data_IF_541609960332
#
_entry.id   IF_541609960332
#
_cell.length_a   1.000
_cell.length_b   1.000
_cell.length_c   1.000
_cell.angle_alpha   90.00
_cell.angle_beta   90.00
_cell.angle_gamma   90.00
#
_symmetry.space_group_name_H-M   'P 1'
#
loop_
_entity.id
_entity.type
_entity.pdbx_description
1 polymer ?
#
# COMPACT_ATOMS: atom_id res chain seq x y z
N UNK A 1 -39.56 -45.95 79.12
CA UNK A 1 -40.47 -46.94 79.02
C UNK A 1 -39.75 -47.98 78.00
N UNK A 2 -39.67 -49.48 78.84
CA UNK A 2 -39.33 -50.24 78.43
C UNK A 2 -39.42 -50.41 76.59
N UNK A 3 -38.41 -51.21 76.21
CA UNK A 3 -37.21 -52.88 75.80
C UNK A 3 -38.18 -53.82 75.37
N UNK A 4 -36.98 -54.55 75.12
CA UNK A 4 -37.18 -56.15 74.24
C UNK A 4 -36.14 -56.00 72.82
N UNK A 5 -35.35 -56.16 72.57
CA UNK A 5 -35.31 -56.85 70.79
C UNK A 5 -36.11 -58.03 70.79
N UNK A 6 -36.11 -59.31 69.64
CA UNK A 6 -34.99 -59.90 69.10
C UNK A 6 -34.57 -59.76 67.50
N UNK A 7 -34.44 -61.08 66.86
CA UNK A 7 -33.05 -61.23 66.37
C UNK A 7 -33.34 -61.48 64.87
N UNK A 8 -32.51 -61.99 64.22
CA UNK A 8 -31.84 -62.58 62.70
C UNK A 8 -32.89 -63.55 62.14
N UNK A 9 -32.78 -63.16 60.44
CA UNK A 9 -32.87 -64.01 59.50
C UNK A 9 -32.33 -63.19 58.16
N UNK A 10 -31.49 -63.77 57.35
CA UNK A 10 -30.81 -65.06 57.11
C UNK A 10 -31.32 -64.56 55.06
N UNK A 11 -30.43 -64.74 54.98
CA UNK A 11 -30.51 -65.15 53.07
C UNK A 11 -31.45 -64.62 51.69
N UNK A 12 -30.64 -64.00 51.06
CA UNK A 12 -30.82 -65.29 49.81
C UNK A 12 -29.72 -64.67 48.82
N UNK A 13 -28.48 -65.15 48.31
CA UNK A 13 -27.72 -64.89 47.42
C UNK A 13 -27.80 -64.57 45.67
N UNK A 14 -27.06 -63.90 45.54
CA UNK A 14 -27.27 -63.80 44.29
C UNK A 14 -25.61 -63.71 43.76
N UNK A 15 -25.15 -64.09 42.51
CA UNK A 15 -23.64 -64.11 42.09
C UNK A 15 -22.75 -62.81 41.95
N UNK A 16 -21.62 -62.88 42.29
CA UNK A 16 -20.79 -61.64 42.24
C UNK A 16 -20.27 -61.96 40.79
N UNK A 17 -20.03 -60.66 40.07
CA UNK A 17 -19.58 -60.18 38.96
C UNK A 17 -18.34 -59.91 39.09
N UNK A 18 -17.07 -59.83 38.69
CA UNK A 18 -15.77 -60.01 38.83
C UNK A 18 -15.55 -58.39 38.95
N UNK A 19 -14.61 -57.86 40.11
CA UNK A 19 -13.92 -56.62 40.20
C UNK A 19 -12.81 -56.28 39.33
N UNK A 20 -13.13 -55.97 37.62
CA UNK A 20 -12.08 -55.59 37.41
C UNK A 20 -11.17 -54.14 38.08
N UNK A 21 -9.63 -54.04 37.73
CA UNK A 21 -8.83 -52.88 38.11
C UNK A 21 -8.97 -52.13 37.62
N UNK A 22 -9.25 -50.67 38.66
CA UNK A 22 -9.39 -49.28 38.04
C UNK A 22 -8.25 -48.59 37.52
N UNK A 23 -7.96 -48.98 36.19
CA UNK A 23 -7.10 -48.57 35.50
C UNK A 23 -6.90 -48.08 33.55
N UNK A 24 -6.88 -46.67 33.37
CA UNK A 24 -6.84 -46.56 32.39
C UNK A 24 -8.13 -46.06 31.78
N UNK A 25 -8.51 -44.56 32.12
CA UNK A 25 -9.47 -43.48 30.83
C UNK A 25 -9.05 -41.90 30.91
N UNK A 26 -7.84 -41.75 31.72
CA UNK A 26 -7.57 -40.51 31.59
C UNK A 26 -6.07 -39.80 30.37
N UNK A 27 -5.26 -40.94 30.36
CA UNK A 27 -4.08 -40.73 29.55
C UNK A 27 -4.42 -40.45 27.57
N UNK A 28 -5.72 -41.25 27.06
CA UNK A 28 -5.92 -41.04 25.92
C UNK A 28 -6.10 -39.51 25.31
N UNK A 29 -7.03 -38.54 26.06
CA UNK A 29 -7.63 -37.06 25.67
C UNK A 29 -6.30 -36.04 25.22
N UNK A 30 -5.41 -36.78 26.38
CA UNK A 30 -4.48 -35.32 26.45
C UNK A 30 -3.62 -35.66 25.04
N UNK A 31 -3.07 -36.94 25.03
CA UNK A 31 -2.37 -37.23 23.81
C UNK A 31 -2.84 -37.25 22.53
N UNK A 32 -3.91 -37.07 22.02
CA UNK A 32 -4.58 -36.71 20.70
C UNK A 32 -4.99 -35.12 20.63
N UNK A 33 -4.99 -34.41 21.25
CA UNK A 33 -5.01 -32.94 21.62
C UNK A 33 -3.62 -32.63 20.95
N UNK A 34 -2.95 -32.92 22.04
CA UNK A 34 -1.34 -32.40 21.68
C UNK A 34 -0.63 -32.85 20.34
N UNK A 35 -1.30 -34.13 19.39
CA UNK A 35 -1.00 -34.36 18.32
C UNK A 35 -1.49 -33.68 17.26
N UNK A 36 -2.84 -33.68 17.43
CA UNK A 36 -4.20 -32.28 16.87
C UNK A 36 -3.38 -30.86 16.74
N UNK A 37 -2.63 -30.43 17.78
CA UNK A 37 -1.55 -29.31 18.10
C UNK A 37 -0.45 -29.29 17.36
N UNK A 38 0.48 -30.44 17.48
CA UNK A 38 1.42 -30.38 16.36
C UNK A 38 1.28 -30.42 15.33
N UNK A 39 0.00 -31.26 14.41
CA UNK A 39 -0.38 -31.39 13.09
C UNK A 39 -0.71 -29.83 12.61
N UNK A 40 -1.35 -29.25 13.34
CA UNK A 40 -1.83 -28.03 13.29
C UNK A 40 -0.78 -26.83 13.15
N UNK A 41 0.15 -27.05 13.98
CA UNK A 41 1.23 -26.20 14.04
C UNK A 41 2.22 -26.51 13.02
N UNK A 42 2.60 -27.66 12.17
CA UNK A 42 3.47 -27.96 10.97
C UNK A 42 2.80 -27.83 10.13
N UNK A 43 1.15 -28.13 9.76
CA UNK A 43 0.51 -27.29 8.98
C UNK A 43 0.86 -25.67 8.37
N UNK A 44 0.39 -24.95 9.80
CA UNK A 44 0.81 -23.94 10.13
C UNK A 44 1.90 -23.38 9.43
N UNK A 45 2.79 -23.68 9.75
CA UNK A 45 4.32 -23.85 9.32
C UNK A 45 4.69 -24.22 7.89
N UNK A 46 4.24 -25.60 7.55
CA UNK A 46 4.00 -25.78 5.87
C UNK A 46 3.57 -24.34 5.43
N UNK A 47 2.07 -24.21 5.52
CA UNK A 47 1.84 -23.11 4.71
C UNK A 47 2.27 -21.53 4.48
N UNK A 48 2.95 -21.51 5.85
CA UNK A 48 3.57 -19.93 6.21
C UNK A 48 5.19 -20.23 5.16
N UNK A 49 5.90 -21.37 4.97
CA UNK A 49 7.02 -21.75 4.06
C UNK A 49 6.28 -21.87 2.70
N UNK A 50 5.18 -22.41 2.31
CA UNK A 50 5.08 -22.42 0.79
C UNK A 50 4.49 -21.03 0.37
N UNK A 51 3.88 -20.17 1.47
CA UNK A 51 3.71 -18.73 1.10
C UNK A 51 4.84 -18.00 0.72
N UNK A 52 6.20 -18.68 1.30
CA UNK A 52 7.30 -17.76 1.44
C UNK A 52 7.81 -18.27 -0.29
N UNK A 53 7.72 -19.71 -0.87
CA UNK A 53 8.02 -20.02 -2.04
C UNK A 53 7.23 -19.19 -3.18
N UNK A 54 6.13 -19.28 -2.71
CA UNK A 54 4.93 -18.43 -3.76
C UNK A 54 4.98 -16.98 -3.95
N UNK A 55 6.33 -16.32 -3.17
CA UNK A 55 6.47 -14.95 -3.47
C UNK A 55 7.17 -14.63 -4.35
N UNK A 56 7.10 -14.01 -5.80
CA UNK A 56 7.76 -13.66 -6.70
C UNK A 56 9.10 -13.11 -6.17
N UNK A 57 10.78 -13.60 -6.44
CA UNK A 57 11.62 -13.07 -5.80
C UNK A 57 11.65 -11.63 -5.96
N UNK A 58 11.81 -11.03 -4.99
CA UNK A 58 12.35 -9.56 -4.34
C UNK A 58 13.33 -8.55 -5.73
N UNK A 59 12.50 -7.66 -6.07
CA UNK A 59 13.56 -6.55 -7.14
C UNK A 59 14.66 -6.44 -6.28
N UNK A 60 15.34 -6.80 -7.28
CA UNK A 60 17.02 -7.00 -6.93
C UNK A 60 17.29 -4.55 -6.60
N UNK A 61 17.05 -4.53 -5.64
CA UNK A 61 17.69 -3.12 -5.46
C UNK A 61 19.20 -2.66 -5.75
N UNK A 62 19.65 -1.55 -6.24
CA UNK A 62 20.77 -1.25 -6.53
C UNK A 62 21.21 -0.35 -4.86
N UNK A 63 22.27 -0.41 -4.25
CA UNK A 63 22.63 -0.09 -3.29
C UNK A 63 22.64 1.99 -3.02
N UNK A 64 22.68 2.60 -4.46
CA UNK A 64 22.24 3.42 -4.61
C UNK A 64 20.82 4.30 -4.94
N UNK A 65 19.79 3.25 -5.22
CA UNK A 65 18.42 3.11 -5.12
C UNK A 65 17.75 2.90 -3.80
N UNK A 66 18.63 1.94 -2.74
CA UNK A 66 18.34 2.18 -1.37
C UNK A 66 18.38 3.28 -0.64
N UNK A 67 19.76 4.31 -1.36
CA UNK A 67 20.25 5.11 -0.36
C UNK A 67 19.53 6.23 -0.43
N UNK A 68 18.83 6.57 -1.91
CA UNK A 68 17.94 7.35 -2.58
C UNK A 68 16.67 7.26 -2.07
N UNK A 69 16.10 5.62 -1.52
CA UNK A 69 14.65 5.63 -0.55
C UNK A 69 14.81 6.40 1.29
N UNK A 70 16.00 5.84 1.69
CA UNK A 70 16.38 6.53 3.01
C UNK A 70 16.22 8.05 3.02
N UNK A 71 16.72 8.57 1.90
CA UNK A 71 17.28 10.41 1.67
C UNK A 71 15.39 10.60 1.20
N UNK A 72 14.56 9.72 0.92
CA UNK A 72 12.93 10.32 0.41
C UNK A 72 12.67 11.36 1.98
N UNK A 73 11.61 12.08 1.64
CA UNK A 73 10.92 12.87 2.86
C UNK A 73 12.29 13.70 3.30
N UNK A 74 13.14 13.58 2.83
CA UNK A 74 14.30 14.79 4.05
C UNK A 74 13.97 16.03 3.37
N UNK A 75 15.00 17.32 3.86
CA UNK A 75 14.75 18.66 3.79
C UNK A 75 14.83 18.40 1.91
N UNK A 76 15.16 17.81 1.29
CA UNK A 76 15.58 18.23 -0.39
C UNK A 76 13.82 17.69 -1.05
N UNK A 77 12.95 17.13 -0.91
CA UNK A 77 11.87 17.28 -1.64
C UNK A 77 11.22 18.12 -2.07
N UNK A 78 11.52 19.40 -1.77
CA UNK A 78 10.71 20.51 -2.78
C UNK A 78 11.75 20.78 -3.24
N UNK A 79 13.36 20.49 -3.39
CA UNK A 79 14.25 21.17 -3.92
C UNK A 79 14.00 20.00 -5.43
N UNK A 80 13.77 18.47 -5.14
CA UNK A 80 13.62 17.49 -6.15
C UNK A 80 12.28 17.75 -6.93
N UNK A 81 11.02 18.55 -6.52
CA UNK A 81 9.41 19.16 -7.23
C UNK A 81 10.19 20.10 -7.77
N UNK A 82 10.74 20.87 -8.13
CA UNK A 82 11.20 21.93 -8.45
C UNK A 82 11.99 22.32 -9.90
N UNK A 83 11.34 22.52 -10.95
CA UNK A 83 12.09 22.32 -12.56
C UNK A 83 13.49 23.51 -12.40
N UNK A 84 13.58 24.26 -11.58
CA UNK A 84 14.76 25.29 -11.48
C UNK A 84 16.14 24.69 -10.22
N UNK A 85 15.30 23.38 -9.96
CA UNK A 85 16.60 23.09 -8.85
C UNK A 85 17.72 22.01 -9.68
N UNK A 86 18.84 22.27 -9.40
CA UNK A 86 19.37 20.80 -10.00
C UNK A 86 19.11 19.24 -9.26
N UNK A 87 18.58 19.12 -8.59
CA UNK A 87 18.01 18.18 -7.62
C UNK A 87 16.75 17.67 -8.40
N UNK A 88 16.37 18.29 -9.35
CA UNK A 88 15.31 17.69 -10.20
C UNK A 88 15.98 16.76 -11.14
N UNK A 89 16.86 16.63 -11.70
CA UNK A 89 17.38 15.47 -12.70
C UNK A 89 17.64 14.40 -11.56
N UNK A 90 17.29 14.07 -10.49
CA UNK A 90 17.01 12.61 -9.63
C UNK A 90 15.65 11.75 -9.49
N UNK A 91 14.75 13.19 -9.81
CA UNK A 91 13.44 12.58 -9.91
C UNK A 91 13.20 11.61 -11.48
N UNK A 92 13.56 13.28 -12.12
CA UNK A 92 13.80 12.87 -13.42
C UNK A 92 14.20 11.31 -13.97
N UNK A 93 15.46 11.03 -13.88
CA UNK A 93 16.07 10.17 -13.84
C UNK A 93 15.48 8.54 -13.35
N UNK A 94 14.69 9.16 -12.30
CA UNK A 94 14.34 7.44 -11.74
C UNK A 94 12.65 7.55 -12.64
N UNK A 95 12.22 8.28 -13.32
CA UNK A 95 10.85 8.49 -13.88
C UNK A 95 11.26 8.57 -15.26
N UNK A 96 11.94 8.53 -15.87
CA UNK A 96 12.08 8.79 -17.24
C UNK A 96 12.16 7.07 -17.71
N UNK A 97 11.21 7.21 -18.63
CA UNK A 97 10.59 5.75 -19.44
C UNK A 97 9.35 5.38 -18.85
N UNK A 98 8.54 5.96 -17.44
CA UNK A 98 7.45 5.70 -17.22
C UNK A 98 6.23 6.45 -18.09
N UNK A 99 5.26 5.58 -18.44
CA UNK A 99 4.08 6.04 -19.27
C UNK A 99 3.02 5.11 -19.00
N UNK A 100 1.69 5.76 -20.25
CA UNK A 100 0.66 4.92 -19.71
C UNK A 100 0.93 3.57 -21.04
N UNK A 101 0.39 2.52 -20.65
CA UNK A 101 0.71 1.74 -21.78
C UNK A 101 0.20 1.54 -23.06
N UNK A 102 0.88 1.71 -23.73
CA UNK A 102 0.66 1.56 -25.22
C UNK A 102 0.87 3.28 -25.98
N UNK A 103 1.36 3.86 -25.10
CA UNK A 103 1.98 4.84 -25.05
C UNK A 103 3.33 5.54 -25.18
N UNK A 104 4.04 6.39 -25.62
CA UNK A 104 5.53 6.77 -25.55
C UNK A 104 5.44 7.50 -24.30
N UNK A 105 6.64 7.28 -23.96
CA UNK A 105 7.09 7.92 -22.52
C UNK A 105 8.06 9.44 -23.23
N UNK A 106 7.81 10.26 -22.22
CA UNK A 106 8.62 11.15 -22.86
C UNK A 106 9.89 11.64 -21.72
N UNK A 107 11.19 11.64 -22.49
CA UNK A 107 12.26 11.60 -22.13
C UNK A 107 12.94 12.62 -21.28
N UNK A 108 12.47 13.94 -21.52
CA UNK A 108 12.45 15.36 -21.53
C UNK A 108 12.02 16.29 -21.24
N UNK A 109 12.66 17.32 -20.53
CA UNK A 109 11.61 18.54 -20.43
C UNK A 109 11.52 19.35 -21.67
N UNK A 110 12.31 19.07 -22.62
CA UNK A 110 12.39 19.46 -23.81
C UNK A 110 11.55 18.81 -25.11
N UNK A 111 11.65 17.68 -24.74
CA UNK A 111 10.48 16.66 -25.36
C UNK A 111 9.27 17.16 -25.20
N UNK A 112 9.14 17.31 -23.96
CA UNK A 112 7.80 17.59 -23.23
C UNK A 112 6.87 19.09 -24.19
N UNK A 113 8.10 19.92 -23.88
CA UNK A 113 7.39 21.05 -24.40
C UNK A 113 7.52 21.34 -25.65
N UNK A 114 8.56 20.30 -26.77
CA UNK A 114 8.30 20.58 -28.73
C UNK A 114 7.03 19.68 -28.67
N UNK A 115 6.64 18.82 -28.15
CA UNK A 115 5.31 18.09 -27.86
C UNK A 115 4.36 19.31 -27.99
N UNK A 116 4.21 19.84 -26.77
CA UNK A 116 3.67 21.01 -26.67
C UNK A 116 3.27 22.22 -27.54
N UNK A 117 4.22 22.48 -28.15
CA UNK A 117 4.61 23.68 -29.03
C UNK A 117 4.14 23.11 -30.62
N UNK A 118 4.25 21.59 -31.11
CA UNK A 118 3.75 20.80 -31.96
C UNK A 118 2.07 20.67 -32.58
N UNK A 119 1.28 21.44 -31.09
CA UNK A 119 0.08 20.90 -30.75
C UNK A 119 -0.66 19.39 -30.83
N UNK A 120 0.94 18.47 -30.83
CA UNK A 120 0.73 17.56 -30.09
C UNK A 120 -0.27 17.50 -28.60
N UNK A 121 -1.61 17.72 -28.81
CA UNK A 121 -2.38 17.82 -27.53
C UNK A 121 -2.34 16.40 -27.11
N UNK A 122 -2.00 15.87 -26.06
CA UNK A 122 -2.00 14.59 -25.58
C UNK A 122 -3.45 14.41 -24.99
N UNK A 123 -4.04 14.44 -25.91
CA UNK A 123 -5.59 13.99 -26.01
C UNK A 123 -6.03 12.35 -25.75
N UNK A 124 -4.78 12.00 -24.72
CA UNK A 124 -5.94 10.93 -24.15
C UNK A 124 -5.27 9.75 -23.76
N UNK A 125 -3.65 10.02 -23.42
CA UNK A 125 -3.32 9.06 -22.56
C UNK A 125 -3.52 8.57 -21.00
N UNK A 126 -4.56 7.36 -20.75
CA UNK A 126 -5.80 6.75 -19.96
C UNK A 126 -5.21 5.38 -20.08
N UNK A 127 -5.36 4.84 -18.90
CA UNK A 127 -5.25 3.55 -18.51
C UNK A 127 -3.89 2.77 -17.58
N UNK A 128 -3.72 2.04 -17.11
CA UNK A 128 -2.09 1.14 -16.52
C UNK A 128 -1.53 2.35 -17.17
N UNK A 129 -0.61 2.28 -15.66
CA UNK A 129 1.23 3.05 -16.33
C UNK A 129 2.36 1.88 -15.47
N UNK A 130 2.93 1.84 -16.68
CA UNK A 130 4.16 1.08 -16.71
C UNK A 130 5.56 1.82 -16.24
N UNK A 131 5.71 2.07 -15.16
CA UNK A 131 7.05 2.41 -14.69
C UNK A 131 8.04 2.07 -15.37
N UNK A 132 9.13 2.69 -15.04
CA UNK A 132 10.53 2.63 -15.65
C UNK A 132 11.17 1.75 -14.68
N UNK A 133 12.38 0.77 -15.16
CA UNK A 133 13.39 -0.04 -13.97
C UNK A 133 13.69 0.47 -13.09
N UNK A 134 13.77 1.98 -13.29
CA UNK A 134 14.77 2.86 -11.59
C UNK A 134 13.19 2.82 -11.00
N UNK A 135 12.40 3.39 -11.09
CA UNK A 135 10.81 3.47 -10.37
C UNK A 135 10.13 2.43 -9.77
N UNK A 136 10.66 1.07 -10.59
CA UNK A 136 10.21 -0.04 -9.94
C UNK A 136 11.37 -0.53 -9.04
N UNK A 137 12.59 0.16 -9.06
CA UNK A 137 13.61 -0.80 -8.41
C UNK A 137 13.13 0.14 -6.78
N UNK A 138 13.31 1.91 -7.19
CA UNK A 138 12.58 2.50 -5.95
C UNK A 138 11.44 2.15 -4.91
N UNK A 139 10.62 1.47 -5.75
CA UNK A 139 9.22 1.21 -5.50
C UNK A 139 9.16 0.02 -4.30
N UNK A 140 10.24 -0.91 -4.73
CA UNK A 140 10.79 -2.47 -3.80
C UNK A 140 11.56 -1.72 -2.91
N UNK A 141 12.63 -0.83 -3.20
CA UNK A 141 13.42 -0.09 -2.08
C UNK A 141 12.37 0.15 -0.52
N UNK A 142 11.59 0.62 -1.22
CA UNK A 142 10.54 1.37 0.58
C UNK A 142 9.94 0.13 1.09
N UNK A 143 9.94 -1.13 0.02
CA UNK A 143 8.88 -1.94 0.59
C UNK A 143 9.85 -2.80 1.37
N UNK A 144 10.92 -3.14 0.84
CA UNK A 144 12.33 -3.95 1.70
C UNK A 144 12.40 -2.44 2.69
N UNK A 145 12.23 -1.93 2.80
CA UNK A 145 12.91 -1.05 3.85
C UNK A 145 11.36 -0.97 5.14
N UNK A 146 10.38 -1.41 4.68
CA UNK A 146 9.43 -1.78 5.82
C UNK A 146 8.39 0.41 6.05
N UNK A 147 8.38 0.71 4.75
CA UNK A 147 7.40 1.83 4.65
C UNK A 147 6.04 1.98 4.30
N UNK A 148 5.56 2.66 5.26
CA UNK A 148 3.88 2.29 5.05
C UNK A 148 3.68 2.68 3.36
N UNK A 149 2.32 1.99 2.69
CA UNK A 149 1.63 2.51 1.80
C UNK A 149 0.60 3.21 1.72
N UNK A 150 -0.04 3.44 1.15
CA UNK A 150 -1.64 4.34 0.51
C UNK A 150 -1.84 4.50 -0.73
N UNK A 151 -2.84 4.33 -1.28
CA UNK A 151 -3.49 4.57 -2.41
C UNK A 151 -4.19 6.15 -2.46
N UNK A 152 -3.81 7.11 -3.26
CA UNK A 152 -4.48 8.39 -3.63
C UNK A 152 -4.72 8.98 -4.92
N UNK A 153 -4.96 9.96 -5.01
CA UNK A 153 -5.49 10.38 -6.08
C UNK A 153 -4.67 12.15 -6.73
N UNK A 154 -4.46 12.15 -7.62
CA UNK A 154 -3.98 13.81 -8.29
C UNK A 154 -4.66 14.18 -9.29
N UNK A 155 -5.75 15.42 -9.68
CA UNK A 155 -6.37 16.06 -10.14
C UNK A 155 -5.49 16.45 -11.36
N UNK A 156 -5.10 16.37 -12.60
CA UNK A 156 -4.33 17.17 -13.27
C UNK A 156 -5.22 17.64 -14.54
N UNK A 157 -4.37 18.47 -15.52
CA UNK A 157 -5.14 18.50 -17.04
C UNK A 157 -4.14 17.55 -17.57
N UNK A 158 -4.87 17.07 -18.81
CA UNK A 158 -4.62 15.84 -19.80
C UNK A 158 -2.90 16.60 -20.55
N UNK A 159 -2.56 17.35 -20.36
CA UNK A 159 -1.18 18.22 -21.43
C UNK A 159 -0.26 17.80 -20.09
N UNK A 160 -0.14 17.86 -18.97
CA UNK A 160 0.66 17.49 -17.99
C UNK A 160 1.06 15.60 -18.10
N UNK A 161 0.27 15.04 -18.41
CA UNK A 161 0.53 13.44 -17.76
C UNK A 161 1.46 13.07 -18.46
N UNK A 162 1.98 13.54 -19.87
CA UNK A 162 3.25 12.90 -20.49
C UNK A 162 4.92 13.39 -19.28
N UNK A 163 4.95 14.76 -19.04
CA UNK A 163 5.94 15.13 -18.11
C UNK A 163 5.70 14.81 -16.26
N UNK A 164 4.23 14.21 -16.33
CA UNK A 164 3.85 13.81 -14.91
C UNK A 164 4.38 12.25 -14.42
N UNK A 165 4.27 11.83 -15.77
CA UNK A 165 4.72 10.35 -15.98
C UNK A 165 6.41 10.39 -16.15
N UNK A 166 6.62 10.99 -17.01
CA UNK A 166 7.94 10.72 -17.87
C UNK A 166 8.87 11.43 -16.92
N UNK A 167 8.54 12.29 -15.91
CA UNK A 167 9.82 13.28 -15.38
C UNK A 167 9.58 13.33 -13.88
N UNK A 168 8.46 12.88 -13.35
CA UNK A 168 7.93 12.85 -11.74
C UNK A 168 6.98 14.22 -11.69
N UNK A 169 6.54 14.15 -10.62
CA UNK A 169 5.40 15.04 -9.97
C UNK A 169 6.30 16.89 -9.43
N UNK A 170 5.73 17.89 -10.07
CA UNK A 170 6.48 18.66 -9.25
C UNK A 170 5.40 18.91 -8.16
N UNK A 171 6.18 20.20 -7.13
CA UNK A 171 6.12 20.26 -5.78
C UNK A 171 5.05 22.05 -6.24
N UNK A 172 3.94 22.23 -6.23
CA UNK A 172 3.73 23.14 -6.15
C UNK A 172 3.42 24.45 -4.25
N UNK A 173 3.64 25.04 -4.50
CA UNK A 173 3.68 26.54 -3.37
C UNK A 173 2.04 26.68 -3.10
N UNK A 174 1.16 25.81 -2.95
CA UNK A 174 -0.10 26.02 -2.50
C UNK A 174 -0.20 26.32 -1.24
N UNK A 175 -1.69 27.17 -0.97
CA UNK A 175 -2.05 27.54 0.54
C UNK A 175 -1.72 26.83 1.71
N UNK A 176 -1.55 25.66 1.37
CA UNK A 176 -1.01 24.81 2.83
C UNK A 176 0.24 24.29 2.88
N UNK A 177 0.71 25.19 1.85
CA UNK A 177 2.18 24.72 1.95
C UNK A 177 2.83 24.12 0.66
N UNK A 178 4.28 24.34 0.78
CA UNK A 178 5.11 23.53 -0.40
C UNK A 178 4.57 21.86 -0.17
N UNK A 179 4.06 21.08 -1.43
CA UNK A 179 4.33 19.89 -1.73
C UNK A 179 3.32 19.64 -3.16
N UNK A 180 3.57 18.28 -3.45
CA UNK A 180 2.52 17.73 -4.32
C UNK A 180 0.88 17.18 -3.63
N UNK A 181 -0.45 17.86 -4.07
CA UNK A 181 -1.57 17.47 -3.56
C UNK A 181 -1.86 16.65 -4.23
N UNK A 182 -2.53 15.48 -2.92
CA UNK A 182 -3.57 14.25 -3.56
C UNK A 182 -4.82 14.36 -2.57
N UNK A 183 -5.79 13.96 -3.12
CA UNK A 183 -6.96 13.16 -2.20
C UNK A 183 -6.97 12.03 -2.11
N UNK A 184 -7.57 11.41 -1.15
CA UNK A 184 -7.76 10.02 -0.66
C UNK A 184 -8.78 9.38 -1.52
N UNK A 185 -9.81 10.46 -2.64
CA UNK A 185 -11.36 10.01 -3.37
C UNK A 185 -10.50 10.41 -4.03
N UNK A 186 -11.19 9.68 -5.14
CA UNK A 186 -11.19 10.24 -6.95
C UNK A 186 -12.31 11.05 -6.86
N UNK A 187 -13.18 10.84 -6.30
CA UNK A 187 -14.21 12.38 -6.33
C UNK A 187 -13.40 13.72 -6.38
N UNK A 188 -12.71 13.97 -5.14
CA UNK A 188 -12.57 15.06 -4.58
C UNK A 188 -11.16 15.76 -5.39
N UNK A 189 -10.59 14.33 -5.49
CA UNK A 189 -9.53 14.40 -7.03
C UNK A 189 -9.84 15.35 -8.39
N UNK A 190 -10.99 14.62 -8.70
CA UNK A 190 -11.40 15.15 -9.93
C UNK A 190 -11.84 16.66 -9.73
N UNK A 191 -12.36 17.61 -8.46
CA UNK A 191 -12.75 18.72 -8.20
C UNK A 191 -11.73 20.02 -8.63
N UNK A 192 -10.58 19.41 -8.67
CA UNK A 192 -8.93 19.97 -8.95
C UNK A 192 -8.66 20.12 -10.28
N UNK A 193 -8.96 18.52 -10.85
CA UNK A 193 -8.46 18.83 -12.56
C UNK A 193 -9.42 19.30 -13.81
N UNK A 194 -10.77 19.70 -12.89
CA UNK A 194 -11.83 20.36 -14.12
C UNK A 194 -12.59 19.41 -14.74
N UNK A 195 -13.44 19.66 -15.28
CA UNK A 195 -14.69 18.69 -16.17
C UNK A 195 -13.79 17.96 -17.39
N UNK A 196 -14.00 17.07 -17.49
CA UNK A 196 -13.03 16.11 -18.38
C UNK A 196 -11.61 15.75 -18.36
N UNK A 197 -11.65 15.93 -17.20
CA UNK A 197 -9.56 16.20 -17.47
C UNK A 197 -9.25 15.22 -16.21
N UNK A 198 -7.81 14.29 -16.84
CA UNK A 198 -7.56 12.98 -15.76
C UNK A 198 -7.61 13.12 -14.49
N UNK A 199 -7.54 12.28 -13.85
CA UNK A 199 -7.03 11.52 -12.25
C UNK A 199 -5.85 10.72 -12.38
N UNK A 200 -4.69 11.03 -11.97
CA UNK A 200 -3.99 10.26 -11.86
C UNK A 200 -4.16 9.38 -10.13
N UNK A 201 -4.10 8.16 -10.68
CA UNK A 201 -3.93 7.23 -8.90
C UNK A 201 -2.58 6.56 -8.80
N UNK A 202 -2.33 7.03 -7.55
CA UNK A 202 -1.05 7.22 -6.85
C UNK A 202 -0.64 6.32 -6.10
N UNK A 203 0.16 5.14 -5.80
CA UNK A 203 1.08 5.15 -4.15
C UNK A 203 1.46 6.17 -3.96
N UNK A 204 1.29 6.26 -2.42
CA UNK A 204 2.26 7.37 -1.74
C UNK A 204 2.60 6.19 -0.68
N UNK A 205 4.01 6.50 -0.11
CA UNK A 205 4.88 5.95 0.35
C UNK A 205 5.19 6.93 1.37
N UNK A 206 5.35 6.30 3.39
CA UNK A 206 5.75 7.21 4.11
C UNK A 206 6.23 5.93 5.07
N UNK A 207 7.09 6.80 6.47
CA UNK A 207 7.26 6.36 7.15
C UNK A 207 6.41 6.64 8.62
N UNK A 208 5.74 6.29 9.47
CA UNK A 208 4.53 6.36 10.38
C UNK A 208 5.32 7.27 11.53
N UNK A 209 6.58 6.37 11.88
CA UNK A 209 7.89 7.60 12.44
C UNK A 209 8.20 8.72 11.92
N UNK A 210 7.63 9.79 12.59
CA UNK A 210 7.45 11.09 12.24
C UNK A 210 6.94 11.54 10.64
N UNK A 211 5.66 10.83 9.87
CA UNK A 211 4.52 10.99 9.02
C UNK A 211 4.83 12.39 8.38
N UNK A 212 4.64 13.56 8.96
CA UNK A 212 4.74 15.14 8.44
C UNK A 212 5.55 15.06 7.69
N UNK A 213 6.80 14.53 7.59
CA UNK A 213 7.87 14.46 7.10
C UNK A 213 7.87 13.93 5.16
N UNK A 214 6.83 13.35 5.55
CA UNK A 214 6.40 12.56 4.19
C UNK A 214 5.61 13.14 3.80
N UNK A 215 4.11 12.86 4.29
CA UNK A 215 3.10 13.26 4.11
C UNK A 215 1.86 13.59 5.38
N UNK A 216 1.28 14.61 4.76
CA UNK A 216 0.71 15.50 5.91
C UNK A 216 -0.72 16.11 5.21
N UNK A 217 -1.65 15.47 6.28
CA UNK A 217 -3.05 15.98 5.94
C UNK A 217 -3.03 17.47 6.16
N UNK A 218 -3.71 18.08 5.39
CA UNK A 218 -4.02 19.35 5.16
C UNK A 218 -5.14 19.66 5.31
N UNK A 219 -5.64 20.55 6.36
CA UNK A 219 -6.87 20.88 6.59
C UNK A 219 -7.73 21.93 5.41
N UNK A 220 -8.27 21.41 4.67
CA UNK A 220 -8.86 22.10 4.02
C UNK A 220 -10.66 22.27 4.25
N UNK A 221 -11.34 23.22 3.48
CA UNK A 221 -12.75 23.63 4.54
C UNK A 221 -14.04 23.01 3.41
N UNK A 222 -13.17 21.49 2.64
CA UNK A 222 -14.80 21.15 2.09
C UNK A 222 -14.85 19.64 3.14
N UNK A 223 -16.09 19.40 2.83
CA UNK A 223 -16.97 18.52 3.47
C UNK A 223 -16.22 17.42 3.80
N UNK A 224 -15.69 16.80 2.83
CA UNK A 224 -14.53 15.70 2.42
C UNK A 224 -13.17 15.64 3.64
N UNK A 225 -12.49 16.77 3.20
CA UNK A 225 -11.58 17.06 3.98
C UNK A 225 -10.36 15.67 4.15
N UNK A 226 -10.12 15.25 2.81
CA UNK A 226 -9.03 14.31 2.72
C UNK A 226 -8.18 14.57 2.16
N UNK A 227 -7.59 15.48 1.91
CA UNK A 227 -6.37 16.05 1.10
C UNK A 227 -5.19 15.90 1.75
N UNK A 228 -3.88 16.10 1.35
CA UNK A 228 -2.88 15.64 1.97
C UNK A 228 -1.54 15.71 0.89
N UNK A 229 -0.63 16.74 1.38
CA UNK A 229 0.49 17.04 0.66
C UNK A 229 1.32 16.14 1.24
N UNK A 230 2.14 15.52 -0.47
CA UNK A 230 3.31 14.78 -0.01
C UNK A 230 4.41 15.63 -0.75
N UNK A 231 5.45 15.79 0.44
CA UNK A 231 6.58 16.61 0.57
C UNK A 231 7.38 16.26 -0.14
N UNK A 232 7.63 14.93 -1.31
CA UNK A 232 8.70 14.40 -1.82
C UNK A 232 8.01 13.45 -2.86
N UNK A 233 8.68 14.24 -4.29
CA UNK A 233 7.91 13.80 -5.68
C UNK A 233 8.56 11.63 -5.44
N UNK A 234 9.71 11.50 -4.69
CA UNK A 234 10.16 10.55 -4.81
C UNK A 234 8.95 9.24 -4.27
N UNK A 235 8.20 9.81 -3.70
CA UNK A 235 7.60 8.84 -2.80
C UNK A 235 6.08 8.61 -3.32
N UNK A 236 6.07 9.06 -4.42
CA UNK A 236 4.49 9.19 -5.11
C UNK A 236 5.10 8.33 -6.59
N UNK A 237 4.70 7.03 -6.99
CA UNK A 237 4.21 5.67 -7.86
C UNK A 237 3.22 6.23 -8.54
N UNK A 238 2.65 6.66 -9.76
CA UNK A 238 1.26 6.32 -10.84
C UNK A 238 1.34 5.50 -10.72
N UNK A 239 0.02 4.79 -11.08
CA UNK A 239 -0.50 3.11 -11.42
C UNK A 239 -1.46 3.40 -12.18
N UNK A 240 -2.52 4.42 -12.24
CA UNK A 240 -3.32 4.45 -13.27
C UNK A 240 -3.28 6.24 -14.18
N UNK A 241 -3.66 6.56 -14.84
CA UNK A 241 -4.49 7.97 -15.67
C UNK A 241 -5.67 7.02 -16.02
N UNK A 242 -6.43 8.12 -14.87
CA UNK A 242 -8.11 7.41 -15.16
C UNK A 242 -8.99 8.89 -15.88
N UNK A 243 -9.13 8.10 -17.10
CA UNK A 243 -10.35 9.31 -17.69
C UNK A 243 -11.19 10.33 -17.12
N UNK A 244 -11.86 11.05 -16.58
CA UNK A 244 -12.46 11.62 -15.88
C UNK A 244 -13.96 11.64 -17.07
N UNK A 245 -15.18 11.31 -16.10
CA UNK A 245 -16.52 11.39 -17.11
C UNK A 245 -17.14 12.76 -17.07
N UNK A 246 -17.88 12.71 -18.78
CA UNK A 246 -18.59 14.16 -18.76
C UNK A 246 -19.78 14.12 -17.40
N UNK A 247 -19.24 15.11 -16.61
CA UNK A 247 -19.98 15.31 -15.15
C UNK A 247 -19.25 15.50 -14.06
N UNK A 248 -19.54 16.86 -13.29
CA UNK A 248 -18.70 17.17 -12.40
C UNK A 248 -18.99 16.62 -11.20
N UNK A 249 -18.60 15.65 -10.80
CA UNK A 249 -18.85 14.76 -9.62
C UNK A 249 -19.02 16.08 -8.07
N UNK A 250 -20.11 16.06 -7.40
CA UNK A 250 -20.07 17.49 -6.48
C UNK A 250 -18.96 16.99 -5.73
N UNK A 251 -18.08 18.28 -6.27
CA UNK A 251 -17.64 18.76 -5.20
C UNK A 251 -17.59 19.45 -3.24
N UNK A 252 -17.59 18.41 -2.49
CA UNK A 252 -18.58 18.20 -1.11
C UNK A 252 -17.58 18.74 -0.50
#
# INVERSE_FOLDING_TARGET
MFGAGPPSAALMAGPQAPQGPPGQAVCGRSAVLMVAWFVLLAGALSVAVWARFLRPPPVPVPPAILQLALQAGGGNGQHRGNNSSPMRATVEGIFRGTHVQGFKSVASELEFRSMVHSGVSATGQFGPVELSPSAQSLRAAFEQLGFARGTFYHGTKNINIPSILGLGFLVSDGWHGKGVYTAKTYAHAQCYAGGGEPVVKVDVYWRDQAKDRYIRHVNHDSIINDVYLVKDPLLMFPIEVIRCCHGDLPCL
#
